data_IF_194526896912
#
_entry.id   IF_194526896912
#
_cell.length_a   1.000
_cell.length_b   1.000
_cell.length_c   1.000
_cell.angle_alpha   90.00
_cell.angle_beta   90.00
_cell.angle_gamma   90.00
#
_symmetry.space_group_name_H-M   'P 1'
#
loop_
_entity.id
_entity.type
_entity.pdbx_description
1 polymer ?
#
# COMPACT_ATOMS: atom_id res chain seq x y z
N UNK A 1 15.19 -0.01 -2.12
CA UNK A 1 13.57 -0.22 -1.98
C UNK A 1 13.51 -1.70 -1.50
N UNK A 2 12.59 -1.80 -0.74
CA UNK A 2 12.14 -3.25 -0.12
C UNK A 2 11.76 -3.88 -1.02
N UNK A 3 12.55 -5.67 -1.41
CA UNK A 3 11.79 -6.35 -1.66
C UNK A 3 10.21 -6.72 -1.52
N UNK A 4 10.05 -6.21 -0.35
CA UNK A 4 8.93 -7.06 0.52
C UNK A 4 7.40 -6.18 0.13
N UNK A 5 7.96 -4.95 -0.68
CA UNK A 5 6.70 -3.66 -0.97
C UNK A 5 6.17 -4.03 -2.70
N UNK A 6 7.19 -4.59 -3.33
CA UNK A 6 6.67 -4.98 -4.47
C UNK A 6 5.47 -5.96 -5.34
N UNK A 7 5.44 -6.46 -3.96
CA UNK A 7 3.95 -7.44 -4.20
C UNK A 7 2.93 -6.53 -4.42
N UNK A 8 2.94 -5.57 -3.08
CA UNK A 8 1.61 -4.51 -3.00
C UNK A 8 1.51 -3.54 -3.94
N UNK A 9 2.86 -2.92 -4.52
CA UNK A 9 2.81 -2.14 -5.61
C UNK A 9 2.52 -2.72 -6.79
N UNK A 10 2.56 -4.03 -6.86
CA UNK A 10 2.17 -4.61 -8.30
C UNK A 10 0.76 -4.86 -8.21
N UNK A 11 0.06 -4.62 -7.32
CA UNK A 11 -1.33 -4.67 -6.96
C UNK A 11 -1.82 -3.66 -7.11
N UNK A 12 -0.89 -1.99 -7.19
CA UNK A 12 -1.76 -0.93 -7.72
C UNK A 12 -1.30 -0.17 -8.99
N UNK A 13 -1.45 -0.41 -9.99
CA UNK A 13 -0.75 0.21 -11.31
C UNK A 13 -1.36 1.52 -11.37
N UNK A 14 -0.79 2.83 -11.52
CA UNK A 14 -1.30 3.57 -11.38
C UNK A 14 -1.37 4.62 -10.14
N UNK A 15 -0.84 4.20 -8.86
CA UNK A 15 -1.12 5.00 -7.55
C UNK A 15 0.04 5.03 -7.06
N UNK A 16 0.45 6.46 -6.59
CA UNK A 16 1.79 6.47 -6.06
C UNK A 16 1.72 6.03 -4.45
N UNK A 17 2.83 5.09 -4.01
CA UNK A 17 3.35 5.08 -3.04
C UNK A 17 4.40 5.29 -2.13
N UNK A 18 4.16 5.61 -1.42
CA UNK A 18 5.07 6.62 -0.39
C UNK A 18 5.57 6.04 1.02
N UNK A 19 6.15 4.76 1.02
CA UNK A 19 6.52 4.09 2.23
C UNK A 19 7.30 5.21 3.03
N UNK A 20 6.99 4.44 4.37
CA UNK A 20 7.60 5.57 6.06
C UNK A 20 8.30 4.44 6.32
N UNK A 21 8.92 4.70 7.43
CA UNK A 21 10.25 3.84 8.14
C UNK A 21 9.37 3.02 9.36
N UNK A 22 9.80 1.89 8.41
CA UNK A 22 9.56 0.84 9.69
C UNK A 22 8.82 0.90 11.33
N UNK A 23 7.96 0.39 11.66
CA UNK A 23 7.23 0.72 12.87
C UNK A 23 8.20 -0.25 13.98
N UNK A 24 8.40 -0.24 15.35
CA UNK A 24 9.17 -1.05 15.82
C UNK A 24 8.22 -2.45 16.17
N UNK A 25 7.03 -2.42 16.10
CA UNK A 25 5.52 -3.16 15.84
C UNK A 25 6.02 -4.31 14.42
N UNK A 26 6.36 -3.97 13.92
CA UNK A 26 6.84 -4.40 12.51
C UNK A 26 5.63 -4.06 11.47
N UNK A 27 5.08 -2.96 11.40
CA UNK A 27 3.89 -2.18 10.78
C UNK A 27 5.21 -1.14 9.95
N UNK A 28 4.56 -0.80 8.67
CA UNK A 28 5.18 0.07 7.35
C UNK A 28 4.05 1.13 6.74
N UNK A 29 4.04 2.32 7.47
CA UNK A 29 3.11 3.23 6.74
C UNK A 29 3.46 3.50 5.22
N UNK A 30 2.15 3.41 4.47
CA UNK A 30 2.63 3.53 3.30
C UNK A 30 1.60 4.95 2.94
N UNK A 31 2.06 6.16 2.51
CA UNK A 31 0.70 7.19 1.91
C UNK A 31 1.04 6.44 0.62
N UNK A 32 -0.78 6.19 0.40
CA UNK A 32 -0.77 5.98 -1.28
C UNK A 32 -2.06 7.05 -2.17
N UNK A 33 -1.41 7.92 -3.44
CA UNK A 33 -2.04 8.71 -3.63
C UNK A 33 -2.42 8.27 -5.29
N UNK A 34 -3.41 8.77 -5.52
CA UNK A 34 -3.99 8.93 -7.16
C UNK A 34 -2.81 10.46 -7.82
N UNK A 35 -1.92 10.12 -8.95
CA UNK A 35 -1.41 11.47 -9.11
C UNK A 35 -2.37 12.42 -10.15
N UNK A 36 -3.44 12.14 -10.41
CA UNK A 36 -4.73 13.08 -10.74
C UNK A 36 -5.59 13.21 -9.56
N UNK A 37 -5.46 13.17 -8.35
CA UNK A 37 -6.27 13.34 -7.21
C UNK A 37 -6.03 13.55 -5.45
N UNK A 38 -5.98 14.49 -5.74
CA UNK A 38 -5.67 15.34 -4.17
C UNK A 38 -6.34 14.49 -2.82
N UNK A 39 -6.81 13.44 -3.24
CA UNK A 39 -7.04 11.84 -2.41
C UNK A 39 -5.90 11.15 -1.82
N UNK A 40 -5.10 11.45 -0.71
CA UNK A 40 -4.43 10.61 -0.30
C UNK A 40 -4.80 9.81 0.87
N UNK A 41 -4.13 8.50 1.17
CA UNK A 41 -4.59 7.43 2.16
C UNK A 41 -3.87 7.00 2.97
N UNK A 42 -3.54 6.92 3.95
CA UNK A 42 -2.32 6.34 4.71
C UNK A 42 -2.65 5.16 5.29
N UNK A 43 -1.93 4.12 4.93
CA UNK A 43 -2.62 2.87 5.77
C UNK A 43 -0.97 2.29 6.74
N UNK A 44 -1.34 1.33 7.69
CA UNK A 44 -0.61 0.70 7.71
C UNK A 44 -0.39 -0.74 7.24
N UNK A 45 1.18 -1.30 6.92
CA UNK A 45 0.90 -2.52 5.88
C UNK A 45 1.78 -3.22 6.98
N UNK A 46 1.10 -4.72 7.65
CA UNK A 46 1.90 -5.80 8.23
C UNK A 46 3.13 -6.38 7.31
N UNK A 47 4.60 -6.28 8.16
CA UNK A 47 5.82 -6.44 6.98
C UNK A 47 5.70 -8.30 6.91
N UNK A 48 5.21 -8.52 8.18
CA UNK A 48 5.58 -10.07 8.00
C UNK A 48 4.38 -10.70 7.19
N UNK A 49 3.17 -9.88 6.80
CA UNK A 49 2.15 -10.13 5.56
C UNK A 49 2.47 -10.12 4.32
N UNK A 50 3.65 -9.19 4.42
CA UNK A 50 3.80 -8.43 3.06
C UNK A 50 4.14 -9.36 1.86
N UNK A 51 4.69 -10.49 2.32
CA UNK A 51 5.05 -12.15 1.63
C UNK A 51 3.69 -12.70 1.44
N UNK A 52 2.50 -12.60 1.90
CA UNK A 52 1.25 -12.94 1.55
C UNK A 52 0.07 -12.26 0.50
N UNK A 53 0.13 -12.81 -0.83
CA UNK A 53 -0.45 -12.31 -1.65
C UNK A 53 -1.74 -11.95 -1.63
N UNK A 54 -2.98 -12.57 -0.73
CA UNK A 54 -4.38 -12.47 -0.27
C UNK A 54 -4.30 -11.41 0.35
N UNK A 55 -3.21 -10.86 1.13
CA UNK A 55 -3.05 -10.15 2.53
C UNK A 55 -2.90 -8.87 1.13
N UNK A 56 -1.87 -8.67 0.45
CA UNK A 56 -1.22 -7.70 -0.57
C UNK A 56 -2.79 -7.07 -1.12
N UNK A 57 -3.45 -8.87 -1.57
CA UNK A 57 -4.73 -8.12 -3.16
C UNK A 57 -5.96 -7.53 -1.79
N UNK A 58 -5.94 -7.98 -0.78
CA UNK A 58 -7.03 -7.29 0.23
C UNK A 58 -7.04 -5.67 0.31
N UNK A 59 -5.22 -5.29 0.52
CA UNK A 59 -4.91 -3.98 0.87
C UNK A 59 -5.23 -3.13 -0.01
N UNK A 60 -4.93 -3.96 -1.59
CA UNK A 60 -4.79 -3.27 -2.62
C UNK A 60 -6.33 -2.73 -3.62
N UNK A 61 -7.72 -3.83 -2.58
CA UNK A 61 -8.45 -3.60 -2.94
C UNK A 61 -8.94 -2.47 -1.89
N UNK A 62 -8.93 -2.45 -0.45
CA UNK A 62 -9.24 -1.41 -0.26
C UNK A 62 -8.85 0.27 -0.49
N UNK A 63 -7.27 -0.13 -0.76
CA UNK A 63 -7.20 1.31 -1.57
C UNK A 63 -8.05 2.01 -2.85
N UNK A 64 -7.95 0.85 -3.86
CA UNK A 64 -9.11 1.02 -4.48
C UNK A 64 -10.34 1.93 -4.60
N UNK A 65 -10.96 1.29 -3.12
CA UNK A 65 -12.18 1.16 -2.95
C UNK A 65 -12.25 2.88 -2.24
N UNK A 66 -11.30 2.96 -1.68
CA UNK A 66 -11.03 4.30 -0.73
C UNK A 66 -10.44 5.75 -1.31
N UNK A 67 -9.98 5.16 -2.65
CA UNK A 67 -9.37 6.29 -3.38
C UNK A 67 -10.53 6.59 -4.94
N UNK A 68 -11.93 5.67 -4.76
CA UNK A 68 -12.99 5.61 -5.58
C UNK A 68 -12.13 5.13 -7.02
N UNK A 69 -11.48 4.44 -6.85
CA UNK A 69 -10.55 3.98 -8.59
C UNK A 69 -11.44 2.25 -8.42
N UNK A 70 -12.23 2.07 -9.18
CA UNK A 70 -12.89 0.99 -9.88
C UNK A 70 -12.21 -0.03 -10.94
#
# INVERSE_FOLDING_TARGET
MLALTHQFVAQLPNIDCLFGPLTPDGGLPVQVCRPASERRLTLMLDTARLRDRAYCATQAQQVRTSLGIR
#
